data_IF_623063685602
#
_entry.id   IF_623063685602
#
_cell.length_a   1.000
_cell.length_b   1.000
_cell.length_c   1.000
_cell.angle_alpha   90.00
_cell.angle_beta   90.00
_cell.angle_gamma   90.00
#
_symmetry.space_group_name_H-M   'P 1'
#
loop_
_entity.id
_entity.type
_entity.pdbx_description
1 polymer ?
#
# COMPACT_ATOMS: atom_id res chain seq x y z
N UNK A 1 9.92 -4.55 -6.68
CA UNK A 1 8.91 -5.15 -7.89
C UNK A 1 7.64 -5.39 -7.26
N UNK A 2 6.45 -4.72 -7.28
CA UNK A 2 5.01 -4.41 -6.48
C UNK A 2 4.40 -6.16 -7.07
N UNK A 3 5.07 -6.61 -8.42
CA UNK A 3 4.03 -7.66 -8.51
C UNK A 3 4.91 -9.19 -7.53
N UNK A 4 6.09 -8.61 -7.37
CA UNK A 4 6.93 -9.74 -6.27
C UNK A 4 6.37 -9.37 -5.40
N UNK A 5 5.95 -8.75 -4.81
CA UNK A 5 5.32 -7.58 -3.12
C UNK A 5 3.42 -8.14 -3.18
N UNK A 6 3.00 -8.62 -4.47
CA UNK A 6 1.84 -8.98 -4.08
C UNK A 6 1.68 -10.71 -3.77
N UNK A 7 2.56 -11.17 -4.67
CA UNK A 7 2.76 -12.58 -4.76
C UNK A 7 3.63 -12.80 -3.86
N UNK A 8 4.32 -12.40 -2.92
CA UNK A 8 5.02 -12.78 -0.99
C UNK A 8 3.50 -12.30 -0.58
N UNK A 9 3.05 -11.41 -0.30
CA UNK A 9 2.27 -11.18 0.09
C UNK A 9 0.36 -12.49 0.02
N UNK A 10 0.54 -12.54 -0.92
CA UNK A 10 -1.11 -13.68 -1.29
C UNK A 10 -0.16 -14.97 -0.58
N UNK A 11 0.98 -15.51 -0.11
CA UNK A 11 1.77 -16.71 0.10
C UNK A 11 1.81 -16.95 1.74
N UNK A 12 1.83 -15.33 2.38
CA UNK A 12 2.16 -15.23 3.76
C UNK A 12 0.45 -14.63 4.31
N UNK A 13 -0.27 -14.41 3.19
CA UNK A 13 -1.35 -14.25 3.96
C UNK A 13 -1.99 -14.49 5.22
N UNK A 14 -2.34 -15.89 5.23
CA UNK A 14 -2.91 -16.34 6.44
C UNK A 14 -1.80 -16.32 8.02
N UNK A 15 -0.66 -16.11 7.40
CA UNK A 15 0.42 -16.04 8.94
C UNK A 15 0.38 -14.53 8.86
N UNK A 16 0.44 -13.37 8.20
CA UNK A 16 -0.10 -12.38 8.53
C UNK A 16 -1.18 -11.94 9.10
N UNK A 17 -2.93 -12.62 8.87
CA UNK A 17 -3.62 -12.70 9.49
C UNK A 17 -3.79 -13.44 10.52
N UNK A 18 -2.96 -14.39 11.26
CA UNK A 18 -2.74 -15.30 12.71
C UNK A 18 -2.07 -14.06 13.30
N UNK A 19 -1.06 -13.38 12.82
CA UNK A 19 -0.18 -12.45 13.70
C UNK A 19 -1.14 -11.15 13.93
N UNK A 20 -1.69 -10.93 12.90
CA UNK A 20 -2.72 -9.72 13.47
C UNK A 20 -4.08 -10.21 14.61
N UNK A 21 -4.28 -11.51 14.44
CA UNK A 21 -5.08 -12.01 15.44
C UNK A 21 -4.80 -12.11 16.96
N UNK A 22 -3.00 -12.76 17.18
CA UNK A 22 -2.46 -12.42 18.03
C UNK A 22 -2.06 -11.36 18.59
N UNK A 23 -2.31 -10.34 17.95
CA UNK A 23 -2.09 -8.80 18.14
C UNK A 23 -2.89 -7.95 19.18
N UNK A 24 -4.22 -8.55 18.11
CA UNK A 24 -5.52 -8.11 18.62
C UNK A 24 -6.07 -8.82 20.08
N UNK A 25 -5.55 -9.96 20.43
CA UNK A 25 -5.92 -10.73 21.49
C UNK A 25 -4.92 -10.34 22.79
N UNK A 26 -3.79 -10.34 22.05
CA UNK A 26 -2.58 -9.21 23.42
C UNK A 26 -3.67 -8.25 23.88
N UNK A 27 -3.83 -7.13 22.89
CA UNK A 27 -4.11 -6.07 23.29
C UNK A 27 -5.65 -5.89 24.62
N UNK A 28 -6.16 -7.07 24.39
CA UNK A 28 -7.50 -7.38 25.16
C UNK A 28 -6.87 -7.11 26.84
N UNK A 29 -5.81 -7.99 26.58
CA UNK A 29 -5.48 -8.54 28.03
C UNK A 29 -3.65 -7.63 28.45
N UNK A 30 -3.48 -7.09 28.01
CA UNK A 30 -2.56 -6.37 27.88
C UNK A 30 -2.17 -5.38 29.32
N UNK A 31 -1.41 -5.41 30.47
CA UNK A 31 -1.24 -4.24 31.11
C UNK A 31 -1.27 -2.39 30.46
N UNK A 32 -1.46 -1.27 31.10
CA UNK A 32 -1.37 -0.50 30.87
C UNK A 32 0.19 -0.09 30.55
N UNK A 33 0.72 -0.27 31.11
CA UNK A 33 2.36 0.07 30.67
C UNK A 33 2.78 -0.50 29.60
N UNK A 34 2.29 -1.84 29.06
CA UNK A 34 2.63 -2.52 28.37
C UNK A 34 1.79 -1.73 26.72
N UNK A 35 0.94 -1.53 26.80
CA UNK A 35 -0.04 -0.79 25.82
C UNK A 35 0.54 0.69 25.69
N UNK A 36 1.23 0.89 26.84
CA UNK A 36 1.90 2.67 26.33
C UNK A 36 3.20 2.30 25.55
N UNK A 37 4.20 0.89 25.91
CA UNK A 37 5.30 0.56 24.73
C UNK A 37 4.84 0.38 23.70
N UNK A 38 4.04 -0.01 23.40
CA UNK A 38 3.11 -0.74 21.81
C UNK A 38 2.89 1.19 21.83
N UNK A 39 2.29 2.14 21.98
CA UNK A 39 1.98 3.25 21.45
C UNK A 39 3.15 3.77 21.13
N UNK A 40 4.08 4.29 22.04
CA UNK A 40 5.26 4.83 21.87
C UNK A 40 5.72 4.52 20.35
N UNK A 41 6.11 3.17 20.09
CA UNK A 41 7.08 2.29 19.16
C UNK A 41 5.66 2.69 17.73
N UNK A 42 4.50 2.65 17.68
CA UNK A 42 3.45 2.83 16.95
C UNK A 42 3.81 4.48 16.29
N UNK A 43 3.63 5.34 17.30
CA UNK A 43 3.65 7.04 17.19
C UNK A 43 4.80 7.64 16.46
N UNK A 44 6.08 6.34 17.22
CA UNK A 44 7.25 6.85 16.58
C UNK A 44 6.99 7.04 14.77
N UNK A 45 6.17 5.69 14.54
CA UNK A 45 6.44 5.48 12.74
C UNK A 45 5.27 5.67 12.39
N UNK A 46 3.94 5.78 12.90
CA UNK A 46 2.94 6.27 12.38
C UNK A 46 2.85 7.69 11.17
N UNK A 47 3.59 8.96 11.75
CA UNK A 47 3.58 9.71 10.88
C UNK A 47 4.59 9.47 9.63
N UNK A 48 5.48 8.90 9.44
CA UNK A 48 6.34 8.48 8.44
C UNK A 48 5.29 7.72 7.61
N UNK A 49 4.80 6.62 8.41
CA UNK A 49 3.71 5.52 7.76
C UNK A 49 2.11 6.58 6.46
N UNK A 50 1.87 7.17 7.37
CA UNK A 50 0.79 8.20 6.81
C UNK A 50 1.73 9.33 6.01
N UNK A 51 2.24 9.51 6.09
CA UNK A 51 2.80 10.57 5.05
C UNK A 51 3.80 9.92 3.89
N UNK A 52 4.23 9.01 3.31
CA UNK A 52 4.81 7.87 2.52
C UNK A 52 3.29 7.27 2.19
N UNK A 53 2.24 7.08 2.76
CA UNK A 53 1.03 6.56 2.12
C UNK A 53 0.34 7.75 1.07
N UNK A 54 0.81 8.88 2.22
CA UNK A 54 -0.46 10.28 1.42
C UNK A 54 0.33 10.74 -0.33
N UNK A 55 1.95 10.46 0.21
CA UNK A 55 2.73 10.64 -1.00
C UNK A 55 2.37 9.95 -1.80
N UNK A 56 2.22 8.36 -2.09
CA UNK A 56 2.50 7.20 -2.62
C UNK A 56 0.75 7.48 -3.90
N UNK A 57 -0.17 7.55 -3.13
CA UNK A 57 -1.72 8.24 -3.78
C UNK A 57 -1.55 9.76 -4.32
N UNK A 58 -0.88 10.25 -3.76
CA UNK A 58 -0.82 11.70 -4.34
C UNK A 58 -0.14 11.36 -5.59
N UNK A 59 0.62 11.05 -5.95
CA UNK A 59 2.02 10.33 -7.00
C UNK A 59 0.50 9.91 -8.01
N UNK A 60 0.29 8.79 -7.44
CA UNK A 60 -0.80 8.18 -8.55
C UNK A 60 -1.39 8.89 -9.16
N UNK A 61 -2.58 10.06 -8.05
CA UNK A 61 -3.22 11.12 -9.05
C UNK A 61 -2.81 11.91 -10.28
N UNK A 62 -1.23 12.54 -9.64
CA UNK A 62 -0.86 13.72 -10.36
C UNK A 62 -0.61 12.41 -12.09
N UNK A 63 0.00 11.08 -11.75
CA UNK A 63 0.40 10.49 -13.17
C UNK A 63 -1.39 10.14 -13.94
N UNK A 64 -2.28 9.93 -13.22
CA UNK A 64 -3.39 9.47 -13.60
C UNK A 64 -3.90 11.16 -14.71
N UNK A 65 -4.17 12.19 -13.51
CA UNK A 65 -4.39 13.34 -14.32
C UNK A 65 -3.47 13.84 -15.15
N UNK A 66 -2.03 13.11 -15.63
CA UNK A 66 -1.12 13.46 -16.61
C UNK A 66 -1.40 14.18 -17.98
N UNK A 67 -2.43 13.20 -18.54
CA UNK A 67 -3.02 13.24 -19.92
C UNK A 67 -3.83 14.34 -20.21
N UNK A 68 -4.27 15.01 -19.05
CA UNK A 68 -5.10 16.34 -18.57
C UNK A 68 -4.57 17.23 -18.97
N UNK A 69 -3.08 17.64 -19.13
CA UNK A 69 -2.29 18.95 -18.80
C UNK A 69 -1.07 18.74 -20.05
N UNK A 70 -0.28 17.37 -20.08
CA UNK A 70 0.61 17.28 -21.30
C UNK A 70 -0.18 16.60 -22.60
N UNK A 71 0.92 16.82 -23.19
CA UNK A 71 0.36 16.00 -24.36
C UNK A 71 0.65 14.96 -25.30
N UNK A 72 0.54 13.84 -24.01
CA UNK A 72 -0.09 12.62 -24.23
C UNK A 72 -1.40 12.07 -24.04
N UNK A 73 -1.66 11.34 -24.54
CA UNK A 73 -3.06 10.05 -24.96
C UNK A 73 -3.62 9.24 -23.40
N UNK A 74 -2.43 8.95 -22.92
CA UNK A 74 -2.71 8.16 -21.91
C UNK A 74 -1.79 7.89 -20.58
N UNK A 75 -1.98 7.97 -19.08
CA UNK A 75 -1.69 8.33 -18.09
C UNK A 75 0.59 8.02 -18.09
N UNK A 76 -0.08 6.10 -19.03
CA UNK A 76 1.76 5.74 -18.50
C UNK A 76 2.14 4.99 -20.67
N UNK A 77 3.03 5.30 -20.55
CA UNK A 77 3.35 4.78 -22.16
C UNK A 77 3.81 3.77 -22.42
N UNK A 78 2.90 2.92 -22.90
CA UNK A 78 2.20 1.06 -23.09
C UNK A 78 1.79 1.13 -24.22
N UNK A 79 2.72 0.18 -24.58
CA UNK A 79 2.70 -0.47 -26.32
C UNK A 79 1.66 -1.67 -26.19
N UNK A 80 -0.08 -1.08 -27.20
CA UNK A 80 -0.91 -2.35 -27.12
C UNK A 80 -1.18 -2.36 -28.57
N UNK A 81 -0.73 -4.05 -28.58
CA UNK A 81 -1.15 -4.68 -29.99
C UNK A 81 -2.47 -4.13 -31.12
N UNK A 82 -3.03 -3.35 -30.31
CA UNK A 82 -4.46 -3.16 -31.09
C UNK A 82 -4.74 -1.82 -31.11
N UNK A 83 -5.54 -1.30 -32.26
CA UNK A 83 -5.34 -0.04 -32.47
C UNK A 83 -6.69 0.74 -31.59
N UNK A 84 -6.39 1.97 -31.15
CA UNK A 84 -7.38 2.99 -30.78
C UNK A 84 -8.34 3.81 -31.45
N UNK A 85 -9.18 2.83 -32.34
CA UNK A 85 -9.77 3.99 -33.45
C UNK A 85 -11.24 4.22 -32.94
N UNK A 86 -11.17 4.08 -31.67
CA UNK A 86 -12.60 3.77 -31.53
C UNK A 86 -12.55 4.65 -29.89
N UNK A 87 -13.43 5.62 -29.34
CA UNK A 87 -13.00 6.46 -28.37
C UNK A 87 -13.38 5.04 -26.97
N UNK A 88 -14.50 4.67 -27.37
CA UNK A 88 -14.90 3.30 -25.94
C UNK A 88 -13.10 3.11 -25.52
N UNK A 89 -12.49 2.31 -26.56
CA UNK A 89 -11.20 1.63 -26.93
C UNK A 89 -10.32 2.21 -25.65
N UNK A 90 -10.15 3.74 -26.00
CA UNK A 90 -9.31 4.65 -25.57
C UNK A 90 -9.81 4.78 -23.61
N UNK A 91 -11.33 5.12 -23.65
CA UNK A 91 -12.08 5.49 -22.47
C UNK A 91 -11.43 3.94 -21.41
N UNK A 92 -11.38 2.65 -21.71
CA UNK A 92 -11.24 1.02 -21.42
C UNK A 92 -10.21 1.34 -20.82
N UNK A 93 -9.09 1.98 -22.05
CA UNK A 93 -7.63 1.38 -22.00
C UNK A 93 -7.21 2.81 -20.10
N UNK A 94 -7.50 3.66 -20.62
CA UNK A 94 -7.31 5.21 -19.74
C UNK A 94 -8.22 4.32 -18.17
N UNK A 95 -9.05 3.69 -17.89
CA UNK A 95 -9.99 3.43 -16.96
C UNK A 95 -8.96 2.03 -16.33
N UNK A 96 -8.12 1.82 -16.70
CA UNK A 96 -7.21 0.16 -16.77
C UNK A 96 -6.03 0.69 -16.59
N UNK A 97 -5.53 1.77 -16.71
CA UNK A 97 -4.43 2.13 -16.61
C UNK A 97 -4.35 3.31 -14.94
N UNK A 98 -5.28 3.77 -14.74
CA UNK A 98 -5.64 4.52 -13.67
C UNK A 98 -6.01 3.61 -12.46
N UNK A 99 -6.58 2.66 -12.60
CA UNK A 99 -6.80 1.17 -11.84
C UNK A 99 -5.66 0.48 -11.15
N UNK A 100 -4.73 0.04 -12.41
CA UNK A 100 -2.99 -0.56 -12.26
C UNK A 100 -2.63 0.77 -11.31
N UNK A 101 -2.67 2.08 -11.87
CA UNK A 101 -1.61 3.62 -10.74
C UNK A 101 -2.14 3.25 -9.55
N UNK A 102 -3.40 2.86 -8.98
CA UNK A 102 -3.83 2.80 -7.79
C UNK A 102 -3.86 1.49 -7.72
N UNK A 103 -3.55 0.36 -7.84
CA UNK A 103 -3.02 -1.01 -7.04
C UNK A 103 -1.48 -0.89 -6.90
N UNK A 104 -0.68 -0.31 -7.84
CA UNK A 104 0.55 -0.16 -7.47
C UNK A 104 0.95 1.11 -6.20
N UNK A 105 -0.16 2.13 -6.04
CA UNK A 105 0.42 2.77 -4.97
C UNK A 105 -0.01 1.95 -3.60
N UNK A 106 -0.62 0.87 -3.36
CA UNK A 106 -1.05 0.06 -2.32
C UNK A 106 0.26 -0.81 -2.30
N UNK A 107 1.27 -0.43 -3.15
CA UNK A 107 2.28 -1.39 -2.84
C UNK A 107 2.97 -0.87 -1.64
N UNK A 108 3.23 0.63 -1.62
CA UNK A 108 3.50 0.73 -0.13
C UNK A 108 2.84 0.92 0.92
N UNK A 109 1.93 0.41 1.33
CA UNK A 109 0.82 0.08 2.24
C UNK A 109 1.24 -1.24 2.71
N UNK A 110 1.57 -2.35 1.88
CA UNK A 110 2.07 -3.33 2.23
C UNK A 110 3.35 -3.40 3.14
N UNK A 111 4.12 -2.47 2.55
CA UNK A 111 5.75 -2.38 3.27
C UNK A 111 4.99 -1.23 4.89
N UNK A 112 4.56 -0.64 4.87
CA UNK A 112 3.79 0.00 6.23
C UNK A 112 3.80 -0.88 7.09
N UNK A 113 2.95 -2.09 6.73
CA UNK A 113 2.23 -3.32 7.63
C UNK A 113 3.12 -3.89 7.33
N UNK A 114 3.86 -4.09 7.07
CA UNK A 114 5.04 -5.28 7.44
C UNK A 114 5.86 -4.57 8.77
N UNK A 115 6.55 -3.60 8.32
CA UNK A 115 7.09 -2.51 9.48
C UNK A 115 6.71 -2.49 10.66
N UNK A 116 4.93 -2.55 10.50
CA UNK A 116 4.49 -2.37 11.80
C UNK A 116 4.27 -3.52 12.88
N UNK A 117 4.48 -5.12 11.97
CA UNK A 117 4.51 -6.30 12.72
C UNK A 117 5.71 -6.37 13.30
N UNK A 118 6.97 -5.76 12.56
CA UNK A 118 8.46 -5.85 13.32
C UNK A 118 8.52 -5.39 14.12
N UNK A 119 7.96 -3.90 14.37
CA UNK A 119 8.06 -3.07 15.75
C UNK A 119 7.13 -3.84 16.58
N UNK A 120 6.02 -4.40 16.48
CA UNK A 120 4.59 -4.92 17.26
C UNK A 120 5.98 -6.09 17.97
N UNK A 121 6.78 -7.25 17.37
CA UNK A 121 7.60 -7.91 17.53
C UNK A 121 9.03 -7.80 18.72
N UNK A 122 8.87 -6.57 17.63
CA UNK A 122 10.04 -5.92 18.53
C UNK A 122 9.97 -5.10 19.67
N UNK A 123 8.82 -4.69 20.39
CA UNK A 123 7.92 -4.07 21.85
C UNK A 123 7.90 -5.77 22.39
N UNK A 124 7.47 -7.06 21.53
CA UNK A 124 6.96 -7.81 22.50
C UNK A 124 8.60 -8.82 22.85
N UNK A 125 9.72 -8.13 22.62
CA UNK A 125 10.93 -8.97 23.16
C UNK A 125 11.53 -7.85 24.27
N UNK A 126 11.10 -6.85 23.99
CA UNK A 126 11.31 -5.57 25.41
C UNK A 126 10.74 -5.69 26.30
N UNK A 127 9.32 -6.08 26.44
CA UNK A 127 8.46 -6.64 27.36
C UNK A 127 8.46 -7.72 27.91
#
# INVERSE_FOLDING_TARGET
NFLVKMIAYRIQRERTKILISEMEDFLKTAEPHEIKILEDYVNRTSKLHVLITAVNYLTAIVIICGPLFLPQDFPTDASYPFSFNSKFIKYVVYLHQSFVGFQCSTGATIDCQTALMLWYAGARLEL
#
